data_IF_199824534078
#
_entry.id   IF_199824534078
#
_cell.length_a   1.000
_cell.length_b   1.000
_cell.length_c   1.000
_cell.angle_alpha   90.00
_cell.angle_beta   90.00
_cell.angle_gamma   90.00
#
_symmetry.space_group_name_H-M   'P 1'
#
loop_
_entity.id
_entity.type
_entity.pdbx_description
1 polymer ?
#
# COMPACT_ATOMS: atom_id res chain seq x y z
N UNK A 1 -1.17 -6.14 11.96
CA UNK A 1 -2.10 -7.20 11.31
C UNK A 1 -1.71 -8.19 11.11
N UNK A 2 -2.16 -9.65 10.96
CA UNK A 2 -1.22 -10.56 10.87
C UNK A 2 -1.60 -10.73 8.66
N UNK A 3 -0.65 -11.71 8.54
CA UNK A 3 -0.74 -11.51 6.96
C UNK A 3 -2.42 -12.58 6.28
N UNK A 4 -3.66 -12.32 5.77
CA UNK A 4 -4.75 -13.34 5.94
C UNK A 4 -4.24 -13.69 3.95
N UNK A 5 -5.16 -14.66 3.76
CA UNK A 5 -5.99 -14.51 2.36
C UNK A 5 -6.18 -13.51 1.50
N UNK A 6 -7.25 -12.80 2.46
CA UNK A 6 -7.67 -11.66 1.85
C UNK A 6 -6.75 -10.77 1.69
N UNK A 7 -5.75 -10.50 2.58
CA UNK A 7 -4.59 -9.47 2.34
C UNK A 7 -3.70 -9.90 1.38
N UNK A 8 -3.04 -11.37 0.86
CA UNK A 8 -2.79 -11.73 -0.32
C UNK A 8 -3.63 -11.80 -1.55
N UNK A 9 -4.44 -11.85 -1.36
CA UNK A 9 -5.44 -11.42 -2.56
C UNK A 9 -5.95 -10.12 -3.15
N UNK A 10 -5.86 -8.61 -2.23
CA UNK A 10 -5.17 -7.40 -2.27
C UNK A 10 -4.35 -7.56 -3.01
N UNK A 11 -3.12 -7.53 -2.19
CA UNK A 11 -1.57 -7.86 -2.46
C UNK A 11 -2.07 -7.81 -4.39
N UNK A 12 -1.93 -9.08 -4.24
CA UNK A 12 -2.09 -9.72 -6.05
C UNK A 12 -2.68 -8.71 -6.76
N UNK A 13 -3.92 -8.44 -6.40
CA UNK A 13 -4.69 -6.99 -7.40
C UNK A 13 -3.70 -5.51 -7.46
N UNK A 14 -3.28 -5.69 -5.88
CA UNK A 14 -2.87 -4.28 -6.58
C UNK A 14 -1.20 -4.53 -7.22
N UNK A 15 -0.62 -5.82 -7.21
CA UNK A 15 0.69 -5.90 -8.06
C UNK A 15 0.27 -5.85 -9.18
N UNK A 16 -0.97 -6.50 -9.89
CA UNK A 16 -1.58 -6.52 -11.32
C UNK A 16 -1.56 -5.52 -12.14
N UNK A 17 -2.41 -4.24 -10.89
CA UNK A 17 -2.76 -3.20 -11.65
C UNK A 17 -1.86 -1.95 -11.32
N UNK A 18 -0.87 -1.86 -10.27
CA UNK A 18 -0.15 -1.01 -10.45
C UNK A 18 1.26 -0.93 -10.83
N UNK A 19 1.45 -2.69 -10.86
CA UNK A 19 2.72 -2.86 -11.35
C UNK A 19 3.89 -2.49 -9.59
N UNK A 20 3.51 -2.55 -8.82
CA UNK A 20 4.09 -2.45 -7.76
C UNK A 20 4.67 -3.82 -6.84
N UNK A 21 6.03 -3.70 -5.98
CA UNK A 21 6.48 -4.51 -5.72
C UNK A 21 5.75 -5.68 -4.68
N UNK A 22 6.44 -6.84 -4.48
CA UNK A 22 5.15 -7.94 -3.53
C UNK A 22 5.21 -7.33 -2.21
N UNK A 23 6.34 -6.82 -1.78
CA UNK A 23 6.41 -6.65 -0.10
C UNK A 23 5.63 -5.17 -0.26
N UNK A 24 5.81 -4.24 -0.92
CA UNK A 24 5.37 -3.11 -1.09
C UNK A 24 3.08 -3.74 -0.90
N UNK A 25 2.86 -3.79 -1.80
CA UNK A 25 1.45 -4.71 -1.95
C UNK A 25 1.07 -4.86 -0.97
N UNK A 26 1.98 -5.91 -0.35
CA UNK A 26 1.34 -6.36 1.05
C UNK A 26 0.73 -5.50 2.26
N UNK A 27 2.44 -4.35 2.46
CA UNK A 27 1.87 -3.21 3.00
C UNK A 27 0.74 -2.67 2.71
N UNK A 28 0.39 -2.15 1.45
CA UNK A 28 -0.71 -1.28 1.10
C UNK A 28 -1.90 -2.17 1.29
N UNK A 29 -2.00 -3.35 0.96
CA UNK A 29 -3.21 -3.92 1.05
C UNK A 29 -3.39 -4.26 2.20
N UNK A 30 -2.50 -4.06 3.53
CA UNK A 30 -2.66 -4.21 4.94
C UNK A 30 -3.56 -2.93 5.35
N UNK A 31 -2.89 -1.92 4.96
CA UNK A 31 -3.45 -0.75 5.28
C UNK A 31 -4.52 -0.25 4.50
N UNK A 32 -5.19 -0.43 3.35
CA UNK A 32 -6.41 -0.50 2.86
C UNK A 32 -7.55 -1.24 3.72
N UNK A 33 -7.35 -2.01 3.85
CA UNK A 33 -7.76 -3.29 5.04
C UNK A 33 -8.04 -3.32 6.16
N UNK A 34 -7.01 -2.59 7.02
CA UNK A 34 -6.84 -1.87 8.22
C UNK A 34 -8.21 -0.51 7.88
N UNK A 35 -8.34 0.06 7.15
CA UNK A 35 -9.28 1.10 6.95
C UNK A 35 -8.19 2.64 7.21
N UNK A 36 -6.60 2.41 7.01
CA UNK A 36 -6.35 3.57 7.34
C UNK A 36 -6.13 4.87 6.27
N UNK A 37 -6.36 5.98 7.18
CA UNK A 37 -6.76 6.56 5.96
C UNK A 37 -5.51 7.62 5.21
N UNK A 38 -4.20 6.95 5.38
CA UNK A 38 -2.88 7.25 4.75
C UNK A 38 -2.22 6.59 4.87
N UNK A 39 -0.92 6.13 4.11
CA UNK A 39 -0.11 4.98 4.08
C UNK A 39 1.39 5.83 3.51
N UNK A 40 1.96 5.96 5.00
CA UNK A 40 3.45 6.67 4.94
C UNK A 40 4.79 5.79 4.90
N UNK A 41 5.49 6.89 3.89
CA UNK A 41 6.67 5.87 3.15
C UNK A 41 7.84 6.91 3.12
N UNK A 42 9.01 6.45 3.41
CA UNK A 42 10.06 7.17 2.96
C UNK A 42 10.61 6.70 1.15
N UNK A 43 9.85 5.88 0.59
CA UNK A 43 10.14 5.77 -0.80
C UNK A 43 8.80 6.27 -1.97
N UNK A 44 9.77 7.54 -2.25
CA UNK A 44 9.28 8.20 -3.04
C UNK A 44 8.50 7.25 -4.20
N UNK A 45 9.08 6.73 -4.76
CA UNK A 45 9.04 6.00 -6.18
C UNK A 45 7.85 4.90 -5.87
N UNK A 46 7.00 4.93 -4.61
CA UNK A 46 6.00 3.82 -4.53
C UNK A 46 4.71 4.69 -4.90
N UNK A 47 3.78 4.11 -5.85
CA UNK A 47 2.95 4.76 -6.35
C UNK A 47 2.06 4.98 -5.86
N UNK A 48 1.10 6.27 -6.31
CA UNK A 48 -0.05 6.35 -5.56
C UNK A 48 -1.43 6.10 -6.37
N UNK A 49 -2.34 5.06 -5.44
CA UNK A 49 -2.93 4.85 -6.34
C UNK A 49 -4.60 4.94 -5.48
N UNK A 50 -5.50 5.35 -6.33
CA UNK A 50 -6.76 5.68 -5.86
C UNK A 50 -7.21 4.86 -4.59
N UNK A 51 -6.87 3.79 -4.04
CA UNK A 51 -7.21 2.92 -3.13
C UNK A 51 -6.87 3.62 -1.61
N UNK A 52 -5.59 4.06 -1.39
CA UNK A 52 -5.27 4.69 -0.27
C UNK A 52 -3.91 5.13 -0.66
N UNK A 53 -4.00 6.76 -0.09
CA UNK A 53 -3.44 7.92 0.14
C UNK A 53 -2.25 8.33 0.38
N UNK A 54 -0.63 7.88 -0.31
CA UNK A 54 0.28 8.34 -0.19
C UNK A 54 1.23 8.89 0.61
N UNK A 55 1.77 9.02 1.61
CA UNK A 55 2.33 10.07 2.24
C UNK A 55 3.85 10.06 2.25
N UNK A 56 4.34 11.10 1.78
CA UNK A 56 6.22 10.38 1.75
C UNK A 56 6.61 11.46 3.28
N UNK A 57 7.62 10.84 3.88
CA UNK A 57 7.86 11.73 5.24
C UNK A 57 8.36 13.07 5.17
N UNK A 58 9.35 12.87 4.23
CA UNK A 58 9.99 13.72 3.41
C UNK A 58 9.29 15.01 3.24
N UNK A 59 8.08 15.13 2.28
CA UNK A 59 7.27 15.91 2.38
C UNK A 59 6.22 16.61 3.41
N UNK A 60 6.16 15.85 4.66
CA UNK A 60 5.78 16.63 6.13
C UNK A 60 6.52 17.39 6.02
N UNK A 61 5.92 18.42 6.28
CA UNK A 61 6.51 19.85 7.05
C UNK A 61 6.01 20.18 8.29
#
# INVERSE_FOLDING_TARGET
>A
MPLSCAIAEEAARLRARYNVRTPDAIQMATAIRAGASFFLTNDSHLPTIPELRVLVLDELK
#
